data_IF_176739222099
#
_entry.id   IF_176739222099
#
_cell.length_a   1.000
_cell.length_b   1.000
_cell.length_c   1.000
_cell.angle_alpha   90.00
_cell.angle_beta   90.00
_cell.angle_gamma   90.00
#
_symmetry.space_group_name_H-M   'P 1'
#
loop_
_entity.id
_entity.type
_entity.pdbx_description
1 polymer ?
#
# COMPACT_ATOMS: atom_id res chain seq x y z
N UNK A 1 -20.67 -15.05 -52.06
CA UNK A 1 -22.43 -15.25 -51.87
C UNK A 1 -23.11 -14.19 -53.39
N UNK A 2 -22.34 -13.15 -54.25
CA UNK A 2 -22.96 -12.65 -55.49
C UNK A 2 -23.01 -13.79 -56.37
N UNK A 3 -21.70 -14.03 -56.73
CA UNK A 3 -21.44 -15.04 -57.67
C UNK A 3 -22.53 -16.53 -57.44
N UNK A 4 -22.57 -16.91 -56.01
CA UNK A 4 -23.63 -18.14 -55.67
C UNK A 4 -25.05 -17.67 -56.57
N UNK A 5 -25.08 -16.73 -55.89
CA UNK A 5 -26.75 -16.27 -56.11
C UNK A 5 -27.44 -16.13 -57.72
N UNK A 6 -26.12 -15.76 -58.65
CA UNK A 6 -26.35 -15.76 -60.09
C UNK A 6 -26.48 -17.69 -60.56
N UNK A 7 -25.57 -18.42 -60.09
CA UNK A 7 -25.17 -19.68 -60.03
C UNK A 7 -26.64 -20.59 -60.02
N UNK A 8 -27.41 -20.04 -58.52
CA UNK A 8 -27.91 -21.15 -57.63
C UNK A 8 -29.38 -21.35 -58.54
N UNK A 9 -30.04 -20.10 -59.34
CA UNK A 9 -31.56 -20.92 -60.36
C UNK A 9 -31.02 -22.08 -60.65
N UNK A 10 -29.66 -21.87 -61.60
CA UNK A 10 -29.53 -22.91 -62.60
C UNK A 10 -28.95 -24.22 -62.05
N UNK A 11 -28.38 -24.30 -60.38
CA UNK A 11 -28.36 -25.69 -60.25
C UNK A 11 -29.50 -26.34 -59.36
N UNK A 12 -30.43 -25.58 -58.91
CA UNK A 12 -31.44 -25.69 -57.65
C UNK A 12 -32.57 -25.98 -58.67
N UNK A 13 -33.08 -24.92 -59.30
CA UNK A 13 -34.33 -24.59 -60.08
C UNK A 13 -34.36 -24.91 -61.55
N UNK A 14 -33.08 -26.21 -62.07
CA UNK A 14 -33.07 -26.29 -63.23
C UNK A 14 -33.13 -25.16 -64.13
N UNK A 15 -33.34 -23.27 -64.16
CA UNK A 15 -33.39 -22.84 -65.33
C UNK A 15 -31.70 -22.88 -66.42
N UNK A 16 -32.02 -22.62 -67.22
CA UNK A 16 -31.42 -22.16 -68.21
C UNK A 16 -30.17 -21.87 -68.01
N UNK A 17 -28.96 -21.82 -68.01
CA UNK A 17 -27.91 -20.81 -67.38
C UNK A 17 -27.75 -19.55 -67.92
N UNK A 18 -27.95 -19.33 -69.11
CA UNK A 18 -28.29 -18.46 -70.30
C UNK A 18 -29.08 -17.12 -69.35
N UNK A 19 -30.42 -17.61 -69.56
CA UNK A 19 -31.59 -16.95 -68.00
C UNK A 19 -30.90 -16.59 -66.81
N UNK A 20 -30.64 -17.30 -65.92
CA UNK A 20 -30.07 -17.42 -65.27
C UNK A 20 -28.78 -15.84 -64.86
N UNK A 21 -28.19 -16.18 -65.98
CA UNK A 21 -27.10 -14.83 -66.64
C UNK A 21 -27.58 -14.01 -66.87
N UNK A 22 -29.09 -13.42 -67.45
CA UNK A 22 -28.96 -12.31 -67.97
C UNK A 22 -29.72 -11.78 -66.87
N UNK A 23 -30.57 -12.61 -66.45
CA UNK A 23 -31.58 -12.04 -65.24
C UNK A 23 -30.56 -11.01 -64.40
N UNK A 24 -29.43 -11.87 -64.25
CA UNK A 24 -28.14 -11.01 -63.02
C UNK A 24 -27.31 -10.20 -63.77
N UNK A 25 -27.60 -9.54 -65.12
CA UNK A 25 -26.70 -8.51 -65.49
C UNK A 25 -25.15 -9.15 -65.78
N UNK A 26 -25.05 -10.55 -66.13
CA UNK A 26 -23.51 -11.52 -66.01
C UNK A 26 -23.22 -11.85 -67.51
N UNK A 27 -22.63 -11.71 -68.27
CA UNK A 27 -22.47 -12.39 -69.49
C UNK A 27 -22.15 -13.69 -69.43
N UNK A 28 -22.87 -14.55 -70.49
CA UNK A 28 -22.95 -16.23 -69.71
C UNK A 28 -21.74 -16.71 -70.20
N UNK A 29 -20.59 -16.43 -70.61
CA UNK A 29 -19.24 -16.77 -71.01
C UNK A 29 -18.55 -16.78 -69.01
N UNK A 30 -18.71 -15.48 -68.27
CA UNK A 30 -18.45 -15.58 -66.81
C UNK A 30 -19.28 -16.27 -65.78
N UNK A 31 -20.43 -16.41 -66.55
CA UNK A 31 -21.30 -17.82 -66.13
C UNK A 31 -21.04 -18.94 -65.85
N UNK A 32 -20.90 -19.38 -67.10
CA UNK A 32 -20.14 -20.78 -67.76
C UNK A 32 -18.89 -20.63 -66.83
N UNK A 33 -17.88 -19.55 -66.45
CA UNK A 33 -16.24 -20.28 -65.91
C UNK A 33 -16.70 -20.22 -64.82
N UNK A 34 -17.62 -18.90 -63.56
CA UNK A 34 -18.07 -19.59 -62.45
C UNK A 34 -18.41 -21.49 -62.34
N UNK A 35 -19.82 -21.35 -63.18
CA UNK A 35 -20.45 -22.57 -63.09
C UNK A 35 -19.42 -23.74 -63.12
N UNK A 36 -18.12 -24.20 -64.42
CA UNK A 36 -17.07 -24.56 -63.89
C UNK A 36 -16.23 -24.79 -62.79
N UNK A 37 -15.92 -23.75 -62.18
CA UNK A 37 -15.12 -23.69 -61.01
C UNK A 37 -16.04 -24.34 -59.90
N UNK A 38 -17.00 -24.18 -59.75
CA UNK A 38 -18.65 -24.41 -58.89
C UNK A 38 -18.32 -25.93 -58.54
N UNK A 39 -18.12 -26.58 -60.20
CA UNK A 39 -18.41 -28.06 -60.24
C UNK A 39 -17.25 -28.93 -60.17
N UNK A 40 -16.18 -28.20 -60.49
CA UNK A 40 -14.17 -28.64 -59.94
C UNK A 40 -14.18 -28.50 -58.33
N UNK A 41 -14.52 -27.31 -57.80
CA UNK A 41 -13.93 -27.00 -56.23
C UNK A 41 -15.11 -26.35 -55.48
N UNK A 42 -16.20 -26.83 -55.72
CA UNK A 42 -17.65 -26.50 -55.00
C UNK A 42 -17.95 -25.05 -54.43
N UNK A 43 -18.07 -24.62 -53.53
CA UNK A 43 -18.45 -23.32 -52.94
C UNK A 43 -17.22 -22.03 -53.41
N UNK A 44 -15.95 -23.36 -52.94
CA UNK A 44 -14.60 -22.46 -52.88
C UNK A 44 -14.03 -21.98 -54.36
N UNK A 45 -14.58 -22.88 -55.09
CA UNK A 45 -13.95 -21.93 -56.82
C UNK A 45 -14.68 -20.94 -56.88
N UNK A 46 -15.63 -20.24 -56.16
CA UNK A 46 -16.46 -19.07 -56.72
C UNK A 46 -15.75 -17.65 -55.78
N UNK A 47 -15.04 -18.06 -54.70
CA UNK A 47 -14.33 -17.07 -54.12
C UNK A 47 -13.47 -16.42 -55.64
N UNK A 48 -13.19 -15.32 -55.26
CA UNK A 48 -12.32 -14.07 -55.85
C UNK A 48 -11.08 -14.29 -55.95
N UNK A 49 -10.25 -15.53 -56.61
CA UNK A 49 -8.83 -15.82 -56.41
C UNK A 49 -8.24 -14.46 -56.24
N UNK A 50 -7.26 -14.21 -55.80
CA UNK A 50 -6.41 -12.94 -55.31
C UNK A 50 -5.68 -13.19 -56.63
N UNK A 51 -4.81 -12.37 -57.55
CA UNK A 51 -4.31 -12.45 -58.27
C UNK A 51 -2.77 -12.47 -57.84
N UNK A 52 -2.48 -13.75 -58.90
CA UNK A 52 -0.89 -14.14 -58.57
C UNK A 52 0.16 -12.84 -58.74
N UNK A 53 0.11 -11.52 -58.64
CA UNK A 53 0.90 -10.92 -58.76
C UNK A 53 0.46 -10.00 -57.84
N UNK A 54 -0.03 -9.82 -56.70
CA UNK A 54 0.00 -9.07 -55.98
C UNK A 54 1.27 -9.33 -54.88
N UNK A 55 2.61 -8.26 -55.17
CA UNK A 55 3.53 -8.22 -54.41
C UNK A 55 4.80 -8.40 -54.66
N UNK A 56 4.90 -8.86 -56.61
CA UNK A 56 6.07 -9.02 -56.80
C UNK A 56 6.64 -8.28 -57.71
N UNK A 57 7.03 -6.73 -56.72
CA UNK A 57 7.98 -5.92 -56.69
C UNK A 57 9.05 -6.16 -55.45
N UNK A 58 9.86 -7.28 -55.59
CA UNK A 58 10.59 -7.55 -54.37
C UNK A 58 11.71 -6.35 -54.52
N UNK A 59 11.54 -5.84 -53.58
CA UNK A 59 13.00 -5.13 -52.92
C UNK A 59 13.89 -6.73 -52.96
N UNK A 60 14.96 -6.26 -53.21
CA UNK A 60 16.25 -7.88 -52.87
C UNK A 60 15.97 -7.82 -51.15
N UNK A 61 16.28 -8.95 -50.81
CA UNK A 61 15.76 -9.80 -49.15
C UNK A 61 16.87 -8.72 -48.31
N UNK A 62 17.72 -8.70 -48.98
CA UNK A 62 19.04 -7.49 -48.38
C UNK A 62 18.36 -6.29 -47.83
N UNK A 63 17.93 -5.92 -48.87
CA UNK A 63 17.79 -4.29 -48.45
C UNK A 63 16.47 -3.96 -47.88
N UNK A 64 15.64 -4.76 -47.95
CA UNK A 64 13.98 -5.58 -47.20
C UNK A 64 15.26 -5.51 -45.15
N UNK A 65 16.24 -6.51 -44.81
CA UNK A 65 16.24 -6.72 -43.97
C UNK A 65 17.43 -5.45 -43.25
N UNK A 66 18.44 -4.55 -44.14
CA UNK A 66 18.83 -3.24 -44.25
C UNK A 66 17.86 -2.76 -43.73
N UNK A 67 16.43 -1.89 -44.19
CA UNK A 67 15.80 -1.45 -43.28
C UNK A 67 15.12 -1.35 -42.53
N UNK A 68 14.39 -3.32 -41.93
CA UNK A 68 14.55 -3.60 -40.55
C UNK A 68 15.74 -3.11 -39.63
N UNK A 69 16.65 -3.70 -40.06
CA UNK A 69 17.96 -3.63 -39.24
C UNK A 69 18.30 -2.08 -38.26
N UNK A 70 17.94 -1.16 -39.54
CA UNK A 70 18.01 0.34 -39.17
C UNK A 70 17.15 0.93 -37.84
N UNK A 71 16.04 0.14 -38.51
CA UNK A 71 14.53 0.40 -37.78
C UNK A 71 14.57 0.07 -36.20
N UNK A 72 15.24 -0.86 -35.84
CA UNK A 72 15.40 -1.52 -34.85
C UNK A 72 16.43 -1.05 -34.29
N UNK A 73 17.57 -0.72 -34.46
CA UNK A 73 18.70 0.03 -34.01
C UNK A 73 18.58 1.13 -32.51
N UNK A 74 18.94 1.17 -31.37
CA UNK A 74 18.34 2.30 -31.01
C UNK A 74 19.82 3.13 -30.96
N UNK A 75 19.46 4.81 -30.64
CA UNK A 75 18.15 4.93 -30.78
C UNK A 75 17.19 5.23 -31.72
N UNK A 76 16.21 4.82 -31.56
CA UNK A 76 15.07 4.23 -32.61
C UNK A 76 14.61 5.28 -33.61
N UNK A 77 15.17 5.21 -35.10
CA UNK A 77 15.67 6.20 -35.72
C UNK A 77 14.28 6.67 -36.44
N UNK A 78 13.90 7.30 -36.93
CA UNK A 78 12.59 8.25 -37.33
C UNK A 78 12.42 7.34 -39.14
N UNK A 79 11.37 6.77 -39.35
CA UNK A 79 11.17 6.43 -41.03
C UNK A 79 11.76 6.79 -41.70
N UNK A 80 11.85 8.37 -41.44
CA UNK A 80 13.07 9.42 -42.51
C UNK A 80 13.65 9.58 -42.53
N UNK A 81 14.38 9.11 -41.66
CA UNK A 81 15.69 8.89 -41.47
C UNK A 81 16.34 7.55 -42.15
N UNK A 82 16.11 6.38 -41.66
CA UNK A 82 15.68 4.97 -41.72
C UNK A 82 16.25 5.31 -44.01
N UNK A 83 14.88 6.26 -44.42
CA UNK A 83 14.88 6.34 -45.57
C UNK A 83 16.18 6.75 -46.34
N UNK A 84 16.77 7.93 -45.72
CA UNK A 84 17.95 8.84 -46.16
C UNK A 84 18.53 7.57 -46.18
N UNK A 85 19.08 6.84 -44.93
CA UNK A 85 20.26 5.98 -44.97
C UNK A 85 20.17 4.90 -46.14
N UNK A 86 18.83 4.85 -46.21
CA UNK A 86 18.89 3.15 -47.48
C UNK A 86 18.83 3.68 -48.78
N UNK A 87 19.11 4.90 -48.85
CA UNK A 87 18.59 5.30 -50.47
C UNK A 87 20.12 5.83 -50.28
N UNK A 88 21.31 6.10 -49.78
CA UNK A 88 22.90 5.69 -50.33
C UNK A 88 23.23 4.94 -49.91
N UNK A 89 22.79 3.87 -49.15
CA UNK A 89 23.40 2.25 -49.56
C UNK A 89 22.92 1.30 -50.59
N UNK A 90 21.57 1.98 -50.81
CA UNK A 90 21.28 1.54 -52.18
C UNK A 90 21.63 1.93 -53.44
N UNK A 91 22.11 3.29 -53.83
CA UNK A 91 23.08 3.36 -54.93
C UNK A 91 24.50 2.97 -54.97
N UNK A 92 25.22 3.08 -53.52
CA UNK A 92 25.97 2.19 -53.95
C UNK A 92 26.17 0.75 -54.19
N UNK A 93 25.60 0.22 -54.29
CA UNK A 93 25.31 -1.36 -53.96
C UNK A 93 24.92 -1.81 -55.35
N UNK A 94 23.90 -0.38 -55.76
CA UNK A 94 23.44 -0.71 -57.27
C UNK A 94 21.52 -1.72 -57.13
N UNK A 95 21.24 -0.88 -56.05
CA UNK A 95 20.27 -1.75 -56.01
C UNK A 95 19.04 -1.23 -56.14
N UNK A 96 17.96 -1.33 -56.16
CA UNK A 96 17.03 -0.21 -56.94
C UNK A 96 15.89 0.53 -55.47
N UNK A 97 16.25 1.88 -55.53
CA UNK A 97 16.26 2.79 -54.58
C UNK A 97 14.63 2.74 -54.08
N UNK A 98 14.48 2.48 -53.19
CA UNK A 98 12.90 2.09 -52.54
C UNK A 98 12.49 3.91 -52.14
N UNK A 99 11.18 3.43 -52.30
CA UNK A 99 10.24 5.28 -52.19
C UNK A 99 10.18 4.92 -50.74
N UNK A 100 10.13 6.26 -49.71
CA UNK A 100 9.83 6.54 -48.60
C UNK A 100 8.25 6.17 -48.25
N UNK A 101 7.39 5.86 -48.65
CA UNK A 101 6.02 5.11 -48.48
C UNK A 101 6.66 3.53 -48.36
N UNK A 102 7.55 3.16 -48.94
CA UNK A 102 8.00 1.53 -48.68
C UNK A 102 8.91 1.44 -47.92
N UNK A 103 9.84 2.61 -47.46
CA UNK A 103 10.21 1.98 -46.51
C UNK A 103 9.59 2.53 -45.09
N UNK A 104 8.26 3.24 -45.23
CA UNK A 104 7.54 3.53 -44.18
C UNK A 104 7.26 2.37 -43.86
N UNK A 105 6.13 1.99 -45.43
CA UNK A 105 5.20 0.35 -44.86
C UNK A 105 5.85 -0.37 -44.75
N UNK A 106 7.49 -1.05 -44.80
CA UNK A 106 8.32 -2.22 -43.83
C UNK A 106 8.58 -1.81 -42.88
N UNK A 107 9.08 -0.61 -42.01
CA UNK A 107 9.09 -0.51 -40.73
C UNK A 107 8.20 -0.28 -39.87
N UNK A 108 6.95 -0.06 -40.51
CA UNK A 108 5.32 0.05 -39.85
C UNK A 108 4.80 -1.66 -39.80
N UNK A 109 5.64 -2.55 -40.54
CA UNK A 109 4.70 -3.79 -40.56
C UNK A 109 6.15 -4.57 -40.12
N UNK A 110 6.81 -4.05 -39.03
CA UNK A 110 7.94 -5.03 -38.28
C UNK A 110 7.19 -5.22 -37.14
N UNK A 111 7.30 -6.57 -36.50
CA UNK A 111 6.46 -7.05 -35.88
C UNK A 111 6.42 -6.49 -34.39
N UNK A 112 5.36 -5.98 -33.90
CA UNK A 112 5.45 -4.80 -32.46
C UNK A 112 6.10 -5.36 -31.24
N UNK A 113 6.49 -6.70 -31.29
CA UNK A 113 7.55 -7.83 -29.95
C UNK A 113 8.50 -7.72 -30.12
N UNK A 114 9.26 -7.56 -31.95
CA UNK A 114 10.45 -7.26 -32.07
C UNK A 114 10.89 -5.99 -31.60
N UNK A 115 10.00 -5.43 -32.19
CA UNK A 115 10.00 -4.08 -32.05
C UNK A 115 10.70 -3.46 -31.27
N UNK A 116 9.09 -3.53 -29.98
CA UNK A 116 9.77 -2.95 -28.59
C UNK A 116 10.77 -4.48 -27.65
N UNK A 117 11.10 -5.14 -27.91
CA UNK A 117 12.37 -5.77 -27.67
C UNK A 117 13.38 -5.11 -28.21
N UNK A 118 13.58 -4.82 -29.36
CA UNK A 118 14.43 -3.79 -29.54
C UNK A 118 15.29 -2.27 -29.38
N UNK A 119 13.50 -1.55 -29.22
CA UNK A 119 13.99 -0.45 -28.86
C UNK A 119 13.53 0.19 -27.50
N UNK A 120 12.83 -0.71 -26.69
CA UNK A 120 12.60 -0.47 -25.20
C UNK A 120 12.58 -1.44 -24.31
N UNK A 121 13.39 -2.42 -24.65
CA UNK A 121 14.51 -3.91 -24.00
C UNK A 121 13.32 -4.84 -23.72
N UNK A 122 14.13 -5.21 -22.79
CA UNK A 122 13.37 -6.92 -22.24
C UNK A 122 12.54 -6.66 -21.59
N UNK A 123 12.66 -6.10 -20.72
CA UNK A 123 11.54 -5.57 -19.40
C UNK A 123 10.29 -4.93 -20.37
N UNK A 124 9.99 -4.28 -20.86
CA UNK A 124 9.24 -3.67 -21.69
C UNK A 124 8.52 -4.87 -22.48
N UNK A 125 9.20 -5.60 -23.12
CA UNK A 125 8.69 -6.77 -23.97
C UNK A 125 8.08 -7.44 -23.14
N UNK A 126 8.73 -8.46 -22.07
CA UNK A 126 7.88 -9.17 -20.95
C UNK A 126 6.28 -8.42 -20.32
N UNK A 127 6.03 -7.19 -19.98
CA UNK A 127 5.45 -6.44 -19.57
C UNK A 127 3.70 -6.65 -20.74
N UNK A 128 4.63 -6.30 -21.98
CA UNK A 128 3.48 -6.75 -23.33
C UNK A 128 2.64 -7.62 -23.97
N UNK A 129 4.23 -8.80 -23.83
CA UNK A 129 4.28 -9.48 -25.04
C UNK A 129 4.31 -11.18 -24.25
N UNK A 130 4.74 -11.29 -23.27
CA UNK A 130 4.82 -12.20 -22.33
C UNK A 130 2.99 -12.81 -21.88
N UNK A 131 2.72 -14.32 -22.23
CA UNK A 131 1.73 -14.79 -21.99
C UNK A 131 1.74 -15.01 -20.15
N UNK A 132 0.67 -14.14 -19.86
CA UNK A 132 0.64 -14.12 -18.74
C UNK A 132 -0.54 -15.78 -17.92
N UNK A 133 0.37 -16.21 -17.39
CA UNK A 133 -0.77 -17.30 -16.75
C UNK A 133 -1.05 -17.12 -15.81
N UNK A 134 -3.03 -16.39 -15.97
CA UNK A 134 -3.68 -16.18 -14.97
C UNK A 134 -3.81 -17.68 -13.98
N UNK A 135 -3.55 -17.51 -13.05
CA UNK A 135 -3.57 -18.25 -12.20
C UNK A 135 -5.58 -17.88 -10.94
N UNK A 136 -6.06 -18.90 -11.10
CA UNK A 136 -7.57 -18.40 -9.75
C UNK A 136 -7.84 -19.29 -8.83
N UNK A 137 -7.97 -18.97 -7.36
CA UNK A 137 -8.08 -20.05 -6.99
C UNK A 137 -9.64 -20.47 -7.04
N UNK A 138 -9.73 -21.91 -6.37
CA UNK A 138 -11.07 -22.76 -6.78
C UNK A 138 -12.27 -22.04 -5.95
N UNK A 139 -11.86 -21.65 -4.73
CA UNK A 139 -12.95 -21.26 -3.96
C UNK A 139 -12.38 -19.96 -2.94
N UNK A 140 -13.63 -19.08 -2.32
CA UNK A 140 -13.39 -18.15 -1.99
C UNK A 140 -12.53 -18.24 -0.38
N UNK A 141 -11.85 -17.51 0.15
CA UNK A 141 -10.70 -17.48 0.91
C UNK A 141 -9.73 -18.64 0.51
N UNK A 142 -9.47 -19.39 -0.20
CA UNK A 142 -8.43 -20.02 -0.34
C UNK A 142 -6.76 -19.68 -0.75
N UNK A 143 -7.25 -18.32 -0.98
CA UNK A 143 -5.69 -17.40 -1.69
C UNK A 143 -5.97 -15.95 -1.34
N UNK A 144 -5.85 -15.27 -0.19
CA UNK A 144 -5.63 -13.81 -0.47
C UNK A 144 -4.37 -13.62 -0.90
N UNK A 145 -4.85 -12.22 -1.41
CA UNK A 145 -3.97 -10.92 -2.00
C UNK A 145 -3.51 -9.90 -1.03
N UNK A 146 -2.40 -9.22 -0.92
CA UNK A 146 -2.21 -8.41 0.13
C UNK A 146 -1.26 -7.43 -0.87
N UNK A 147 -1.34 -6.02 -1.19
CA UNK A 147 -0.52 -4.72 -1.24
C UNK A 147 -1.10 -3.45 -1.08
N UNK A 148 0.65 -2.71 -0.52
CA UNK A 148 0.04 -1.65 -0.53
C UNK A 148 0.91 -0.58 -1.88
N UNK A 149 -0.10 0.25 -1.60
CA UNK A 149 0.24 2.14 -2.85
C UNK A 149 -0.15 2.93 -1.81
N UNK A 150 0.96 4.14 -2.10
CA UNK A 150 0.18 5.62 -1.79
C UNK A 150 -0.33 6.28 -2.64
N UNK A 151 -1.27 6.80 -2.21
CA UNK A 151 -2.84 6.79 -2.75
C UNK A 151 -2.10 8.53 -3.31
N UNK A 152 -2.83 8.83 -4.56
CA UNK A 152 -2.99 10.11 -5.24
C UNK A 152 -4.02 10.97 -4.77
N UNK A 153 -3.30 11.15 -3.81
CA UNK A 153 -4.53 12.51 -3.08
C UNK A 153 -3.66 13.05 -1.25
N UNK A 154 -4.43 13.89 -1.24
CA UNK A 154 -3.41 14.60 -0.11
C UNK A 154 -4.38 14.76 1.45
N UNK A 155 -4.26 14.02 2.03
CA UNK A 155 -5.00 15.03 3.77
C UNK A 155 -4.27 15.37 4.59
N UNK A 156 -5.31 16.02 5.66
CA UNK A 156 -4.75 16.86 6.46
C UNK A 156 -3.86 15.80 7.54
N UNK A 157 -2.49 15.74 7.61
CA UNK A 157 -2.32 14.90 9.56
C UNK A 157 -2.56 15.74 10.65
N UNK A 158 -2.66 14.97 11.77
CA UNK A 158 -2.66 15.45 12.94
C UNK A 158 -1.91 16.68 13.55
N UNK A 159 -0.67 16.57 12.75
CA UNK A 159 0.16 17.88 13.08
C UNK A 159 -0.39 18.86 12.34
N UNK A 160 -1.80 19.18 11.48
CA UNK A 160 -1.72 20.44 10.59
C UNK A 160 -1.15 20.35 9.00
N UNK A 161 -0.33 19.53 9.16
CA UNK A 161 0.57 19.54 7.77
C UNK A 161 0.00 18.60 6.40
N UNK A 162 0.02 18.81 5.44
CA UNK A 162 -0.72 18.19 4.18
C UNK A 162 0.48 16.79 4.31
N UNK A 163 -0.39 15.37 4.02
CA UNK A 163 0.52 14.57 4.24
C UNK A 163 -0.03 13.71 2.66
N UNK A 164 0.77 12.69 2.27
CA UNK A 164 0.04 11.73 0.78
C UNK A 164 -0.09 10.26 2.12
N UNK A 165 -1.60 9.70 2.22
CA UNK A 165 -1.54 8.43 3.05
C UNK A 165 -1.20 7.21 2.11
N UNK A 166 -0.67 6.15 2.74
CA UNK A 166 -0.90 4.92 2.27
C UNK A 166 -2.12 3.95 2.24
N UNK A 167 -2.53 3.09 1.18
CA UNK A 167 -3.50 1.80 1.92
C UNK A 167 -3.11 0.80 1.27
N UNK A 168 -2.82 -0.18 2.53
CA UNK A 168 -2.95 -1.66 2.40
C UNK A 168 -4.15 -2.06 1.61
N UNK A 169 -4.64 -2.94 1.31
CA UNK A 169 -5.52 -3.72 0.53
C UNK A 169 -5.36 -5.56 0.85
N UNK A 170 -6.48 -6.26 0.97
CA UNK A 170 -6.35 -7.33 0.89
C UNK A 170 -7.87 -7.95 -0.07
N UNK A 171 -7.44 -8.41 -1.07
CA UNK A 171 -8.30 -8.73 -2.02
C UNK A 171 -8.42 -10.51 -2.16
N UNK A 172 -9.71 -11.10 -2.23
CA UNK A 172 -10.05 -12.47 -1.72
C UNK A 172 -9.88 -12.95 -3.33
N UNK A 173 -8.70 -13.88 -3.98
CA UNK A 173 -8.48 -14.06 -5.33
C UNK A 173 -9.13 -14.55 -5.84
N UNK A 174 -10.50 -15.16 -5.31
CA UNK A 174 -11.71 -15.91 -6.32
C UNK A 174 -12.33 -15.05 -6.70
N UNK A 175 -12.59 -14.55 -5.29
CA UNK A 175 -14.52 -13.28 -5.61
C UNK A 175 -14.21 -12.10 -6.11
N UNK A 176 -12.85 -11.53 -6.10
CA UNK A 176 -12.18 -10.13 -5.73
C UNK A 176 -12.79 -9.34 -5.11
N UNK A 177 -13.26 -9.94 -3.88
CA UNK A 177 -14.04 -9.35 -3.11
C UNK A 177 -13.07 -8.73 -2.24
N UNK A 178 -12.96 -7.30 -1.74
CA UNK A 178 -11.76 -6.59 -0.62
C UNK A 178 -12.33 -7.35 0.78
N UNK A 179 -11.70 -7.85 1.08
CA UNK A 179 -11.84 -8.72 2.30
C UNK A 179 -11.31 -7.78 3.68
N UNK A 180 -10.12 -6.76 3.67
CA UNK A 180 -9.72 -6.19 4.45
C UNK A 180 -9.08 -4.89 4.28
N UNK A 181 -8.91 -3.91 4.62
CA UNK A 181 -7.80 -2.53 4.22
C UNK A 181 -7.30 -1.65 5.26
N UNK A 182 -6.33 -1.18 5.18
CA UNK A 182 -5.62 0.06 6.20
C UNK A 182 -5.19 1.24 5.56
N UNK A 183 -5.68 2.21 5.89
CA UNK A 183 -5.33 3.96 5.81
C UNK A 183 -4.40 4.36 6.64
N UNK A 184 -3.24 4.60 6.37
CA UNK A 184 -1.78 5.68 6.81
C UNK A 184 -1.09 6.35 6.62
N UNK A 185 -0.59 6.88 7.51
CA UNK A 185 0.12 8.66 6.99
C UNK A 185 2.21 7.70 7.26
N UNK A 186 2.52 6.72 7.43
CA UNK A 186 3.91 6.33 7.42
C UNK A 186 4.13 5.66 6.30
N UNK A 187 4.94 5.20 5.77
CA UNK A 187 5.54 4.03 4.58
C UNK A 187 4.63 2.58 5.15
N UNK A 188 4.50 1.40 4.43
CA UNK A 188 3.89 0.28 4.59
C UNK A 188 5.05 -0.55 5.95
N UNK A 189 4.22 -1.06 6.82
CA UNK A 189 5.01 -1.59 7.40
C UNK A 189 4.21 -2.94 7.90
N UNK A 190 5.35 -3.95 8.72
CA UNK A 190 4.65 -4.77 8.97
C UNK A 190 3.54 -5.12 9.67
N UNK A 191 3.17 -3.89 10.22
CA UNK A 191 1.91 -3.33 11.23
C UNK A 191 0.69 -2.95 10.56
N UNK A 192 1.16 -2.28 9.81
CA UNK A 192 -0.04 -1.96 8.58
C UNK A 192 -0.89 -2.94 8.06
N UNK A 193 0.32 -3.89 7.60
CA UNK A 193 -0.59 -5.03 7.14
C UNK A 193 -1.72 -6.08 8.21
N UNK A 194 -0.85 -6.34 9.22
CA UNK A 194 -1.30 -6.72 10.48
C UNK A 194 -2.49 -6.51 10.80
N UNK A 195 -2.88 -4.92 10.65
CA UNK A 195 -4.02 -4.20 10.67
C UNK A 195 -5.12 -4.90 9.70
N UNK A 196 -4.81 -4.33 8.35
CA UNK A 196 -5.30 -4.98 7.40
C UNK A 196 -5.99 -6.50 7.65
N UNK A 197 -5.30 -7.46 8.13
CA UNK A 197 -5.18 -8.70 8.06
C UNK A 197 -6.19 -9.19 9.20
N UNK A 198 -6.04 -8.01 10.09
CA UNK A 198 -6.98 -8.40 11.30
C UNK A 198 -8.17 -8.19 11.24
N UNK A 199 -8.55 -6.83 10.21
CA UNK A 199 -9.82 -6.11 9.60
C UNK A 199 -10.53 -7.44 8.79
N UNK A 200 -9.68 -8.14 7.84
CA UNK A 200 -10.13 -8.84 6.36
C UNK A 200 -10.33 -10.38 7.59
N UNK A 201 -10.04 -10.40 8.26
CA UNK A 201 -9.95 -12.38 9.02
C UNK A 201 -11.70 -11.81 9.95
N UNK A 202 -12.13 -10.85 10.43
CA UNK A 202 -12.70 -11.41 11.48
C UNK A 202 -14.22 -10.71 10.65
N UNK A 203 -15.41 -10.78 10.99
CA UNK A 203 -16.57 -10.12 11.21
C UNK A 203 -16.64 -8.49 10.94
N UNK A 204 -17.31 -8.26 9.93
CA UNK A 204 -17.85 -6.97 10.06
C UNK A 204 -18.95 -6.40 10.76
N UNK A 205 -18.74 -5.09 11.42
CA UNK A 205 -19.73 -4.88 11.61
C UNK A 205 -21.03 -3.93 10.92
N UNK A 206 -20.33 -3.28 9.55
CA UNK A 206 -20.91 -2.94 8.30
C UNK A 206 -21.84 -4.15 7.61
N UNK A 207 -22.74 -3.68 7.37
CA UNK A 207 -23.96 -4.28 6.59
C UNK A 207 -24.05 -4.51 5.22
N UNK A 208 -23.49 -5.38 5.07
CA UNK A 208 -23.13 -5.62 3.49
C UNK A 208 -21.57 -6.08 2.60
N UNK A 209 -21.11 -5.90 3.96
CA UNK A 209 -19.46 -6.62 4.23
C UNK A 209 -19.41 -8.08 4.45
N UNK A 210 -19.63 -9.27 4.06
CA UNK A 210 -19.85 -10.60 4.57
C UNK A 210 -18.53 -10.89 4.45
N UNK A 211 -17.57 -10.59 3.76
CA UNK A 211 -16.10 -11.09 3.34
C UNK A 211 -15.41 -11.53 4.72
N UNK A 212 -15.11 -12.46 5.63
CA UNK A 212 -14.30 -13.12 6.60
C UNK A 212 -13.90 -14.14 7.15
N UNK A 213 -12.90 -14.24 7.58
CA UNK A 213 -12.44 -15.49 7.91
C UNK A 213 -10.51 -15.60 8.14
N UNK A 214 -10.70 -16.94 8.27
CA UNK A 214 -8.82 -17.34 7.50
C UNK A 214 -8.83 -17.79 6.40
N UNK A 215 -7.53 -16.83 5.84
CA UNK A 215 -7.50 -17.65 4.34
C UNK A 215 -6.56 -19.27 4.40
N UNK A 216 -6.37 -19.68 3.54
CA UNK A 216 -5.65 -20.97 3.10
C UNK A 216 -4.18 -20.61 2.86
N UNK A 217 -4.04 -19.90 1.73
CA UNK A 217 -2.64 -18.73 1.37
C UNK A 217 -2.59 -17.26 1.47
N UNK A 218 -2.04 -16.94 2.26
CA UNK A 218 -1.68 -15.25 2.53
C UNK A 218 -0.69 -15.39 0.84
N UNK A 219 -0.54 -14.64 0.08
CA UNK A 219 0.11 -13.95 -0.55
C UNK A 219 0.74 -12.35 -0.77
N UNK A 220 1.31 -12.06 -1.22
CA UNK A 220 2.37 -10.65 -0.66
C UNK A 220 3.37 -11.01 -1.16
N UNK A 221 4.19 -9.57 -1.08
CA UNK A 221 4.86 -8.93 -1.75
C UNK A 221 6.34 -9.10 -1.07
N UNK A 222 7.58 -9.24 -1.32
CA UNK A 222 8.62 -9.74 -0.39
C UNK A 222 9.46 -8.29 -0.02
N UNK A 223 8.47 -7.51 0.57
CA UNK A 223 8.50 -6.06 1.50
C UNK A 223 8.76 -6.73 2.93
N UNK A 224 10.14 -5.74 3.10
CA UNK A 224 10.50 -5.86 4.66
C UNK A 224 8.99 -6.63 5.70
N UNK A 225 8.27 -5.69 5.17
CA UNK A 225 7.14 -6.29 6.17
C UNK A 225 6.27 -7.39 6.16
N UNK A 226 6.27 -8.10 5.50
CA UNK A 226 5.72 -9.37 5.44
C UNK A 226 6.91 -10.49 5.73
N UNK A 227 8.20 -10.29 5.40
CA UNK A 227 9.04 -11.41 6.21
C UNK A 227 9.53 -11.22 7.73
N UNK A 228 8.56 -10.50 8.26
CA UNK A 228 9.38 -10.28 9.38
C UNK A 228 8.63 -11.36 10.39
N UNK A 229 9.54 -11.74 11.45
CA UNK A 229 9.25 -12.73 12.44
C UNK A 229 8.13 -13.23 12.80
N UNK A 230 7.44 -11.78 13.41
CA UNK A 230 5.83 -11.92 13.68
C UNK A 230 5.03 -12.10 13.08
N UNK A 231 4.95 -12.05 11.28
CA UNK A 231 4.00 -12.22 10.56
C UNK A 231 4.26 -13.52 9.90
N UNK A 232 4.99 -14.18 10.40
CA UNK A 232 5.55 -15.63 10.00
C UNK A 232 5.01 -16.11 11.35
N UNK A 233 5.02 -15.85 12.41
CA UNK A 233 4.64 -16.91 13.32
C UNK A 233 2.98 -16.93 13.51
N UNK A 234 2.43 -14.97 12.83
CA UNK A 234 1.00 -15.29 12.86
C UNK A 234 0.45 -16.07 12.13
N UNK A 235 0.86 -15.89 11.19
CA UNK A 235 0.50 -17.25 9.95
C UNK A 235 0.82 -18.58 10.66
N UNK A 236 1.41 -18.74 10.99
CA UNK A 236 2.01 -19.75 11.88
C UNK A 236 0.79 -20.50 12.43
N UNK A 237 0.56 -19.82 13.36
CA UNK A 237 -0.63 -20.03 14.83
C UNK A 237 -1.77 -19.69 14.07
N UNK A 238 -2.41 -19.13 13.39
CA UNK A 238 -3.47 -19.15 12.38
C UNK A 238 -3.68 -20.41 11.17
N UNK A 239 -2.50 -20.62 11.10
CA UNK A 239 -2.10 -21.93 9.92
C UNK A 239 -2.55 -21.49 8.41
N UNK A 240 -2.32 -20.05 8.07
CA UNK A 240 -2.02 -19.80 6.85
C UNK A 240 -0.81 -19.95 6.37
N UNK A 241 -0.67 -20.47 5.34
CA UNK A 241 0.04 -20.36 4.18
C UNK A 241 0.96 -19.37 3.51
N UNK A 242 2.00 -18.25 3.98
CA UNK A 242 2.98 -17.46 3.66
C UNK A 242 3.19 -17.26 2.30
N UNK A 243 2.79 -17.01 1.01
CA UNK A 243 3.56 -17.03 -0.16
C UNK A 243 4.44 -15.50 -0.70
N UNK A 244 5.40 -15.21 -1.09
CA UNK A 244 6.40 -14.40 -1.28
C UNK A 244 6.29 -14.31 -3.34
N UNK A 245 6.22 -13.03 -3.60
CA UNK A 245 6.40 -13.12 -5.31
C UNK A 245 7.65 -12.95 -5.18
N UNK A 246 8.05 -13.44 -6.21
CA UNK A 246 9.73 -13.38 -6.27
C UNK A 246 10.29 -11.74 -6.85
N UNK A 247 11.04 -11.39 -6.15
CA UNK A 247 11.70 -9.89 -6.31
C UNK A 247 11.66 -9.76 -7.80
N UNK A 248 11.27 -8.45 -8.87
CA UNK A 248 11.15 -8.31 -9.90
C UNK A 248 10.72 -9.09 -11.46
N UNK A 249 9.66 -10.02 -10.98
CA UNK A 249 8.80 -10.75 -11.19
C UNK A 249 7.11 -10.40 -11.03
N UNK A 250 6.75 -9.43 -11.34
CA UNK A 250 5.47 -9.22 -11.27
C UNK A 250 3.91 -9.82 -11.34
N UNK A 251 4.85 -11.24 -12.64
CA UNK A 251 3.47 -11.77 -12.75
C UNK A 251 2.02 -12.04 -12.10
N UNK A 252 2.14 -12.62 -10.91
CA UNK A 252 1.13 -12.68 -9.89
C UNK A 252 0.12 -11.55 -9.39
N UNK A 253 0.06 -10.56 -9.31
CA UNK A 253 -0.35 -9.04 -8.76
C UNK A 253 -1.38 -8.12 -9.79
N UNK A 254 -1.83 -8.58 -10.89
CA UNK A 254 -2.74 -7.89 -11.96
C UNK A 254 -3.70 -7.93 -11.34
N UNK A 255 -4.50 -8.48 -10.30
CA UNK A 255 -5.09 -9.05 -9.91
C UNK A 255 -5.99 -7.53 -9.02
N UNK A 256 -5.07 -7.27 -8.05
CA UNK A 256 -4.94 -6.28 -6.66
C UNK A 256 -4.47 -5.13 -7.24
N UNK A 257 -3.10 -5.13 -8.43
CA UNK A 257 -3.35 -3.93 -8.94
C UNK A 257 -4.61 -3.03 -9.69
N UNK A 258 -5.45 -3.86 -10.47
CA UNK A 258 -6.74 -3.15 -11.14
C UNK A 258 -7.37 -2.74 -10.36
N UNK A 259 -7.32 -3.42 -9.10
CA UNK A 259 -8.25 -2.73 -7.70
C UNK A 259 -7.68 -1.14 -7.84
N UNK A 260 -6.53 -1.14 -7.29
CA UNK A 260 -5.64 0.36 -7.69
C UNK A 260 -6.00 1.37 -8.73
N UNK A 261 -6.32 0.53 -9.63
CA UNK A 261 -6.26 1.65 -10.83
C UNK A 261 -7.54 1.85 -10.60
N UNK A 262 -8.82 1.03 -10.18
CA UNK A 262 -10.36 1.47 -9.96
C UNK A 262 -10.63 2.27 -9.05
N UNK A 263 -9.53 2.22 -7.75
CA UNK A 263 -9.91 3.44 -6.60
C UNK A 263 -9.42 4.68 -7.36
N UNK A 264 -8.21 4.66 -7.89
CA UNK A 264 -8.19 5.72 -8.61
C UNK A 264 -9.14 6.40 -9.75
N UNK A 265 -9.50 5.36 -10.49
CA UNK A 265 -10.52 6.16 -11.20
C UNK A 265 -11.99 6.32 -10.72
N UNK A 266 -12.29 5.91 -9.75
CA UNK A 266 -13.87 5.53 -9.30
C UNK A 266 -14.21 6.23 -7.77
N UNK A 267 -13.04 6.60 -6.94
CA UNK A 267 -13.04 6.90 -5.65
C UNK A 267 -12.41 7.84 -5.50
N UNK A 268 -10.87 7.66 -5.18
CA UNK A 268 -10.08 9.20 -4.96
C UNK A 268 -10.66 10.49 -6.16
N UNK A 269 -11.51 10.54 -7.54
CA UNK A 269 -11.51 11.73 -7.84
C UNK A 269 -12.68 12.49 -7.54
N UNK A 270 -13.58 11.24 -6.50
CA UNK A 270 -14.61 12.53 -5.99
C UNK A 270 -14.53 13.17 -4.69
N UNK A 271 -13.14 12.73 -3.85
CA UNK A 271 -12.66 13.16 -2.59
C UNK A 271 -11.54 14.64 -2.89
N UNK A 272 -12.01 15.61 -2.07
CA UNK A 272 -10.89 16.73 -1.84
C UNK A 272 -9.80 16.00 -1.89
N UNK A 273 -8.77 16.76 -2.02
CA UNK A 273 -7.35 16.63 -2.46
C UNK A 273 -6.77 15.59 -3.34
N UNK A 274 -7.41 15.23 -3.79
CA UNK A 274 -6.90 14.38 -5.31
C UNK A 274 -5.97 15.24 -6.41
N UNK A 275 -4.99 14.47 -6.44
CA UNK A 275 -3.46 14.81 -6.99
C UNK A 275 -3.42 13.61 -8.03
N UNK A 276 -3.79 13.66 -8.87
CA UNK A 276 -3.04 12.57 -9.94
C UNK A 276 -1.40 12.66 -10.53
N UNK A 277 -1.47 11.62 -10.90
CA UNK A 277 0.40 11.68 -10.94
C UNK A 277 0.22 12.48 -12.18
N UNK A 278 1.50 13.38 -12.11
CA UNK A 278 1.61 14.42 -13.15
C UNK A 278 1.57 15.64 -13.11
N UNK A 279 0.44 15.95 -12.27
CA UNK A 279 -0.26 16.94 -11.65
C UNK A 279 0.89 17.79 -10.92
N UNK A 280 0.80 19.62 -10.48
CA UNK A 280 1.25 20.26 -9.92
C UNK A 280 1.29 19.84 -8.45
N UNK A 281 1.99 19.44 -7.77
CA UNK A 281 1.16 19.48 -5.86
C UNK A 281 0.27 20.14 -5.50
N UNK A 282 -0.86 19.20 -4.97
CA UNK A 282 -1.91 19.99 -4.77
C UNK A 282 -1.76 19.82 -3.17
N UNK A 283 -0.79 19.55 -2.49
CA UNK A 283 -0.83 19.80 -0.91
C UNK A 283 -1.89 20.75 -0.45
N UNK A 284 -1.99 22.03 -0.90
CA UNK A 284 -2.79 23.06 -0.18
C UNK A 284 -4.33 22.82 -0.44
N UNK A 285 -4.42 21.87 -1.47
CA UNK A 285 -6.00 21.24 -1.83
C UNK A 285 -6.53 20.35 -0.24
N UNK A 286 -5.49 19.78 0.75
CA UNK A 286 -5.88 18.71 1.38
C UNK A 286 -7.33 19.45 2.39
N UNK A 287 -8.25 18.65 2.70
CA UNK A 287 -9.30 18.61 3.44
C UNK A 287 -9.68 18.10 4.23
N UNK A 288 -9.78 16.55 3.26
CA UNK A 288 -9.79 15.96 4.40
C UNK A 288 -8.73 15.10 5.61
N UNK A 289 -9.13 14.88 6.63
CA UNK A 289 -8.19 14.12 7.76
C UNK A 289 -8.09 12.84 7.52
N UNK A 290 -7.17 11.52 7.83
CA UNK A 290 -6.96 10.55 8.08
C UNK A 290 -8.25 9.94 8.04
N UNK A 291 -9.31 9.95 9.18
CA UNK A 291 -9.96 9.20 9.23
C UNK A 291 -11.44 9.48 8.61
N UNK A 292 -11.80 10.54 8.02
CA UNK A 292 -12.34 10.83 6.92
C UNK A 292 -12.51 10.27 5.79
N UNK A 293 -10.93 10.20 5.55
CA UNK A 293 -10.80 9.12 4.27
C UNK A 293 -11.17 7.73 4.58
N UNK A 294 -10.50 7.05 5.85
CA UNK A 294 -10.63 5.99 5.91
C UNK A 294 -12.58 5.61 5.76
N UNK A 295 -13.31 6.32 6.06
CA UNK A 295 -14.82 6.17 6.09
C UNK A 295 -14.98 6.52 4.62
N UNK A 296 -14.34 7.27 3.56
CA UNK A 296 -15.15 7.26 2.46
C UNK A 296 -14.34 6.17 1.80
N UNK A 297 -13.11 5.39 2.00
CA UNK A 297 -12.69 4.35 1.26
C UNK A 297 -13.65 3.28 1.82
N UNK A 298 -14.03 2.68 3.12
CA UNK A 298 -14.72 1.88 3.66
C UNK A 298 -16.01 1.55 2.89
N UNK A 299 -16.79 3.10 2.87
CA UNK A 299 -18.00 3.01 2.50
C UNK A 299 -18.11 3.21 0.53
N UNK A 300 -17.00 3.29 -0.30
CA UNK A 300 -16.88 3.14 -1.57
C UNK A 300 -16.37 1.69 -1.77
N UNK A 301 -15.88 0.85 -0.92
CA UNK A 301 -15.84 -0.97 -0.61
C UNK A 301 -17.07 -1.48 -0.84
N UNK A 302 -17.94 -1.22 0.42
CA UNK A 302 -18.96 -1.89 0.70
C UNK A 302 -20.05 -1.42 -0.32
N UNK A 303 -20.32 -0.34 -0.65
CA UNK A 303 -21.51 0.17 -1.36
C UNK A 303 -21.60 0.02 -2.67
N UNK A 304 -20.03 -0.19 -3.56
CA UNK A 304 -19.97 0.07 -4.54
C UNK A 304 -18.97 -0.85 -5.09
N UNK A 305 -17.80 -0.82 -4.56
CA UNK A 305 -16.71 -2.24 -5.55
C UNK A 305 -17.53 -3.60 -5.13
N UNK A 306 -17.72 -3.41 -4.49
CA UNK A 306 -18.25 -5.14 -3.85
C UNK A 306 -19.38 -5.57 -4.08
N UNK A 307 -20.25 -4.83 -4.79
CA UNK A 307 -21.91 -4.96 -5.26
C UNK A 307 -21.62 -4.42 -7.09
N UNK A 308 -20.57 -4.23 -7.53
CA UNK A 308 -20.83 -4.15 -9.15
C UNK A 308 -20.05 -5.13 -9.44
N UNK A 309 -20.82 -5.51 -10.24
CA UNK A 309 -20.73 -6.52 -11.24
C UNK A 309 -19.06 -6.24 -11.88
N UNK A 310 -18.26 -7.69 -10.95
CA UNK A 310 -16.56 -7.18 -11.97
C UNK A 310 -16.33 -7.93 -13.63
N UNK A 311 -15.97 -7.01 -14.41
CA UNK A 311 -15.61 -7.20 -15.61
C UNK A 311 -15.35 -8.52 -16.12
N UNK A 312 -14.48 -9.73 -15.71
CA UNK A 312 -14.00 -10.41 -16.06
C UNK A 312 -14.33 -11.68 -15.33
N UNK A 313 -15.11 -11.03 -14.33
CA UNK A 313 -16.18 -12.37 -13.49
C UNK A 313 -17.84 -12.28 -13.93
N UNK A 314 -18.22 -11.12 -14.60
CA UNK A 314 -19.00 -10.93 -14.31
C UNK A 314 -20.01 -11.35 -13.23
N UNK A 315 -19.93 -10.87 -12.15
CA UNK A 315 -20.37 -11.18 -10.95
C UNK A 315 -19.98 -10.15 -9.77
N UNK A 316 -20.94 -9.88 -8.93
CA UNK A 316 -20.69 -8.92 -7.81
C UNK A 316 -19.65 -9.43 -7.04
N UNK A 317 -18.35 -9.16 -6.58
CA UNK A 317 -17.44 -9.65 -5.43
C UNK A 317 -18.12 -9.95 -4.72
N UNK A 318 -18.87 -9.75 -3.98
CA UNK A 318 -19.73 -9.75 -2.54
C UNK A 318 -20.43 -11.27 -2.57
N UNK A 319 -21.61 -10.48 -3.83
CA UNK A 319 -22.34 -11.70 -4.01
C UNK A 319 -21.32 -13.45 -4.78
N UNK A 320 -20.53 -13.10 -5.65
CA UNK A 320 -19.30 -14.23 -5.55
C UNK A 320 -18.86 -14.80 -4.83
N UNK A 321 -18.64 -14.39 -3.30
CA UNK A 321 -17.91 -14.45 -2.05
C UNK A 321 -19.23 -15.62 -1.47
N UNK A 322 -20.30 -14.95 -1.60
CA UNK A 322 -21.30 -15.19 -0.54
C UNK A 322 -21.92 -16.87 -1.38
N UNK A 323 -21.29 -17.16 -2.78
CA UNK A 323 -22.38 -18.28 -3.94
C UNK A 323 -21.78 -19.14 -3.51
N UNK A 324 -20.57 -19.51 -2.76
CA UNK A 324 -19.81 -20.88 -2.36
C UNK A 324 -20.96 -21.60 -1.70
N UNK A 325 -21.52 -20.92 -0.83
CA UNK A 325 -21.98 -22.01 0.50
C UNK A 325 -20.90 -22.07 1.34
N UNK A 326 -19.63 -21.91 1.37
CA UNK A 326 -18.66 -22.43 2.19
C UNK A 326 -18.90 -22.04 3.71
N UNK A 327 -18.07 -21.92 4.70
CA UNK A 327 -18.14 -21.87 5.88
C UNK A 327 -17.01 -21.09 6.35
N UNK A 328 -16.82 -19.83 6.14
CA UNK A 328 -15.62 -18.99 6.70
C UNK A 328 -14.87 -19.73 8.03
N UNK A 329 -13.80 -19.96 8.38
CA UNK A 329 -13.52 -20.52 9.60
C UNK A 329 -12.76 -19.23 10.25
N UNK A 330 -13.15 -19.28 11.53
CA UNK A 330 -12.52 -17.84 12.28
C UNK A 330 -12.31 -18.49 13.56
N UNK A 331 -11.12 -17.48 14.23
CA UNK A 331 -10.42 -17.30 15.04
C UNK A 331 -11.21 -17.67 15.91
N UNK A 332 -11.55 -18.08 17.42
CA UNK A 332 -11.87 -18.40 18.86
C UNK A 332 -12.85 -17.33 18.98
N UNK A 333 -11.66 -15.97 19.35
CA UNK A 333 -12.16 -15.19 19.67
C UNK A 333 -11.57 -14.13 19.21
N UNK A 334 -12.39 -12.51 19.17
CA UNK A 334 -11.24 -11.65 18.58
C UNK A 334 -10.39 -11.34 19.74
N UNK A 335 -10.31 -11.17 21.03
CA UNK A 335 -9.11 -11.22 21.90
C UNK A 335 -7.67 -12.04 21.24
N UNK A 336 -8.08 -13.24 20.77
CA UNK A 336 -7.30 -14.37 20.68
C UNK A 336 -5.97 -13.45 18.93
N UNK A 337 -6.77 -13.24 17.85
CA UNK A 337 -7.09 -12.54 16.91
C UNK A 337 -6.04 -11.44 17.09
N UNK A 338 -6.49 -10.37 17.87
CA UNK A 338 -6.14 -9.23 18.42
C UNK A 338 -4.02 -9.66 18.85
N UNK A 339 -4.29 -10.57 20.28
CA UNK A 339 -2.89 -11.05 20.79
C UNK A 339 -2.08 -11.75 19.44
N UNK A 340 -2.92 -12.10 18.38
CA UNK A 340 -1.67 -12.42 17.43
C UNK A 340 -1.08 -11.20 16.76
N UNK A 341 -1.92 -10.82 16.12
CA UNK A 341 -1.59 -9.16 15.62
C UNK A 341 -1.36 -8.18 15.96
N UNK A 342 -1.21 -7.89 17.12
CA UNK A 342 -0.67 -6.64 18.28
C UNK A 342 0.93 -6.86 18.14
N UNK A 343 1.68 -5.58 17.81
CA UNK A 343 2.49 -5.12 17.90
C UNK A 343 3.64 -5.65 18.95
N UNK A 344 4.57 -6.21 19.54
CA UNK A 344 5.62 -6.52 20.13
C UNK A 344 6.38 -5.50 20.44
N UNK A 345 5.90 -4.50 21.32
CA UNK A 345 7.06 -3.38 21.73
C UNK A 345 8.30 -4.58 22.28
N UNK A 346 9.45 -4.17 22.27
CA UNK A 346 10.41 -4.46 22.86
C UNK A 346 10.19 -4.88 24.63
N UNK A 347 10.23 -5.44 25.18
CA UNK A 347 10.72 -5.68 26.94
C UNK A 347 10.05 -4.13 27.23
N UNK A 348 9.40 -4.00 28.32
CA UNK A 348 9.71 -2.69 28.88
C UNK A 348 9.56 -3.17 30.59
N UNK A 349 10.25 -2.02 30.84
CA UNK A 349 10.29 -2.02 32.72
C UNK A 349 8.69 -1.73 33.72
N UNK A 350 8.56 -2.42 34.28
CA UNK A 350 6.83 -1.57 34.99
C UNK A 350 7.64 -1.16 36.15
N UNK A 351 7.92 0.44 36.22
CA UNK A 351 7.74 1.05 36.98
C UNK A 351 7.01 1.24 38.34
N UNK A 352 7.01 2.04 39.51
CA UNK A 352 5.78 1.88 40.55
C UNK A 352 5.18 3.69 39.67
N UNK A 353 4.98 3.84 39.13
CA UNK A 353 3.97 5.33 38.68
C UNK A 353 3.52 4.37 37.18
N UNK A 354 4.15 3.10 36.48
CA UNK A 354 3.19 2.51 35.49
C UNK A 354 4.56 1.86 34.47
N UNK A 355 3.61 1.83 33.24
CA UNK A 355 4.49 1.62 32.13
C UNK A 355 4.87 2.94 31.09
N UNK A 356 6.10 2.76 30.75
CA UNK A 356 5.96 4.02 29.59
C UNK A 356 6.48 3.38 28.38
N UNK A 357 5.55 4.15 27.20
CA UNK A 357 5.68 3.57 25.98
C UNK A 357 5.11 5.05 25.39
N UNK A 358 5.30 5.12 24.12
CA UNK A 358 5.13 6.68 23.39
C UNK A 358 5.02 7.83 24.33
N UNK A 359 5.88 8.00 25.04
CA UNK A 359 5.90 9.35 25.29
C UNK A 359 4.99 9.54 26.53
N UNK A 360 3.83 8.67 26.67
CA UNK A 360 2.09 8.37 27.67
C UNK A 360 2.84 7.10 28.71
N UNK A 361 1.96 7.43 29.75
CA UNK A 361 1.74 6.34 30.73
C UNK A 361 0.91 5.76 30.66
N UNK A 362 0.98 4.52 30.99
CA UNK A 362 0.05 3.27 30.82
C UNK A 362 0.17 2.50 32.33
N UNK A 363 -1.65 2.69 32.93
CA UNK A 363 -1.76 2.22 34.28
C UNK A 363 -2.45 1.04 34.23
N UNK A 364 -2.64 -0.15 35.17
CA UNK A 364 -3.49 -0.46 35.93
C UNK A 364 -3.11 -1.15 37.19
N UNK A 365 -4.45 -0.55 38.01
CA UNK A 365 -4.45 -0.45 39.68
C UNK A 365 -4.14 -0.97 40.46
N UNK A 366 -4.76 -2.62 39.72
CA UNK A 366 -4.91 -3.86 40.18
C UNK A 366 -3.61 -4.63 39.98
N UNK A 367 -2.61 -4.94 38.69
CA UNK A 367 -2.44 -6.16 38.38
C UNK A 367 -0.86 -5.69 38.87
N UNK A 368 -0.51 -4.19 37.93
CA UNK A 368 1.15 -3.63 37.60
C UNK A 368 2.05 -3.40 39.09
N UNK A 369 1.14 -3.37 40.11
CA UNK A 369 1.97 -3.37 41.15
C UNK A 369 2.77 -4.81 41.63
N UNK A 370 2.14 -5.91 41.34
CA UNK A 370 3.10 -6.99 41.78
C UNK A 370 4.27 -7.31 40.97
N UNK A 371 4.18 -6.74 39.77
CA UNK A 371 4.91 -6.97 38.75
C UNK A 371 6.23 -5.76 38.60
N UNK A 372 6.19 -5.16 39.22
CA UNK A 372 7.14 -3.53 39.55
C UNK A 372 8.09 -4.04 39.61
N UNK A 373 9.55 -3.27 38.51
CA UNK A 373 10.70 -3.75 38.51
C UNK A 373 10.86 -4.90 37.63
N UNK A 374 9.95 -5.48 37.23
CA UNK A 374 10.00 -6.64 36.20
C UNK A 374 10.21 -6.21 34.91
N UNK A 375 10.32 -7.14 33.81
CA UNK A 375 10.58 -6.36 32.40
C UNK A 375 9.06 -7.74 31.75
N UNK A 376 8.36 -6.41 31.29
CA UNK A 376 7.18 -7.37 30.47
C UNK A 376 7.17 -7.39 29.24
N UNK A 377 6.27 -7.90 28.72
CA UNK A 377 5.69 -7.86 27.06
C UNK A 377 4.89 -6.84 26.88
N UNK A 378 4.90 -5.78 26.55
CA UNK A 378 3.98 -5.29 25.49
C UNK A 378 3.26 -5.55 24.19
N UNK A 379 1.93 -5.98 24.31
CA UNK A 379 0.96 -6.10 22.67
C UNK A 379 0.25 -4.75 22.36
N UNK A 380 -0.20 -4.26 21.87
CA UNK A 380 -0.95 -3.05 21.61
C UNK A 380 -1.37 -2.66 20.18
N UNK A 381 -2.95 -2.62 19.83
CA UNK A 381 -3.21 -2.11 18.59
C UNK A 381 -2.27 -0.64 18.04
N UNK A 382 -1.62 -0.29 17.13
CA UNK A 382 -1.61 0.80 16.44
C UNK A 382 -2.64 1.56 16.50
N UNK A 383 -3.52 1.63 16.50
CA UNK A 383 -5.02 2.66 15.67
C UNK A 383 -5.69 2.32 17.11
N UNK A 384 -5.43 2.09 18.44
CA UNK A 384 -5.94 2.52 19.70
C UNK A 384 -4.76 2.38 20.81
N UNK A 385 -3.90 3.40 20.44
CA UNK A 385 -3.00 3.16 21.65
C UNK A 385 -3.37 3.76 22.95
N UNK A 386 -4.55 4.31 23.14
CA UNK A 386 -4.85 4.35 24.09
C UNK A 386 -5.11 3.45 25.38
N UNK A 387 -5.07 2.09 24.90
CA UNK A 387 -4.73 0.93 25.93
C UNK A 387 -3.90 -0.24 25.49
N UNK A 388 -2.70 -0.74 26.12
CA UNK A 388 -1.95 -1.76 26.04
C UNK A 388 -2.00 -3.29 27.01
N UNK A 389 -1.39 -4.27 26.22
CA UNK A 389 -1.84 -5.56 26.71
C UNK A 389 -0.51 -5.85 26.98
N UNK A 390 -0.71 -6.22 28.72
CA UNK A 390 0.92 -6.63 29.06
C UNK A 390 0.91 -8.07 29.30
N UNK A 391 1.99 -8.57 29.08
CA UNK A 391 2.20 -10.04 29.22
C UNK A 391 3.78 -10.15 29.90
N UNK A 392 3.74 -11.26 30.69
CA UNK A 392 5.02 -11.34 31.43
C UNK A 392 4.99 -12.98 31.35
N UNK A 393 6.34 -13.46 30.99
CA UNK A 393 6.65 -14.94 30.37
C UNK A 393 5.44 -15.43 29.44
N UNK A 394 5.21 -15.07 28.60
CA UNK A 394 4.19 -15.24 27.26
C UNK A 394 2.61 -15.53 28.11
N UNK A 395 2.56 -14.93 29.38
CA UNK A 395 1.09 -15.31 30.13
C UNK A 395 0.36 -13.86 30.13
N UNK A 396 -0.91 -13.43 29.75
CA UNK A 396 -1.46 -12.12 29.63
C UNK A 396 -1.54 -12.07 31.35
N UNK A 397 -1.02 -10.79 31.42
CA UNK A 397 -1.22 -10.00 32.92
C UNK A 397 -2.69 -8.95 33.12
N UNK A 398 -2.76 -8.16 32.26
CA UNK A 398 -3.63 -7.63 32.11
C UNK A 398 -3.96 -6.27 31.03
N UNK A 399 -4.76 -5.21 30.73
CA UNK A 399 -5.28 -4.24 30.24
C UNK A 399 -4.96 -2.88 30.81
N UNK A 400 -3.56 -2.02 30.59
CA UNK A 400 -3.42 -1.03 31.13
C UNK A 400 -3.75 0.28 29.79
N UNK A 401 -4.56 1.06 30.52
CA UNK A 401 -5.06 2.31 29.80
C UNK A 401 -4.03 3.30 30.60
N UNK A 402 -3.83 4.24 29.32
CA UNK A 402 -3.24 5.51 29.56
C UNK A 402 -4.08 6.01 29.64
N UNK A 403 -3.61 7.11 30.85
CA UNK A 403 -5.19 8.31 31.27
C UNK A 403 -5.30 9.71 30.75
N UNK A 404 -4.33 9.80 30.28
CA UNK A 404 -4.12 11.04 29.01
C UNK A 404 -4.65 10.94 27.76
N UNK A 405 -4.66 9.88 27.30
CA UNK A 405 -5.56 9.23 25.92
C UNK A 405 -6.84 9.21 26.34
N UNK A 406 -7.13 8.39 27.26
CA UNK A 406 -8.43 8.27 27.88
C UNK A 406 -9.24 9.05 28.47
N UNK A 407 -8.86 10.42 28.84
CA UNK A 407 -9.32 11.22 29.28
C UNK A 407 -10.47 12.57 28.65
N UNK A 408 -10.52 12.14 27.54
CA UNK A 408 -11.29 13.26 26.17
C UNK A 408 -13.25 13.26 27.19
N UNK A 409 -13.07 12.60 28.20
CA UNK A 409 -14.45 13.11 28.84
C UNK A 409 -13.69 12.87 30.40
N UNK A 410 -13.88 14.35 31.17
CA UNK A 410 -13.85 14.72 32.60
C UNK A 410 -12.50 15.56 32.82
N UNK A 411 -12.90 16.66 33.29
CA UNK A 411 -11.90 17.51 32.85
C UNK A 411 -10.86 18.02 34.09
N UNK A 412 -10.12 19.36 33.65
CA UNK A 412 -8.57 19.43 34.08
C UNK A 412 -9.16 20.45 35.43
N UNK A 413 -10.01 20.73 36.08
CA UNK A 413 -10.43 21.14 37.03
C UNK A 413 -9.98 19.85 38.70
N UNK A 414 -10.23 19.01 38.45
CA UNK A 414 -9.99 17.75 39.54
C UNK A 414 -8.78 17.32 39.22
N UNK A 415 -7.94 17.48 37.75
CA UNK A 415 -6.49 17.83 38.10
C UNK A 415 -5.37 18.07 39.22
N UNK A 416 -5.85 19.51 38.39
CA UNK A 416 -5.07 20.73 39.05
C UNK A 416 -5.48 20.92 40.62
N UNK A 417 -6.92 20.82 41.08
CA UNK A 417 -7.19 20.27 42.31
C UNK A 417 -6.29 19.12 43.20
N UNK A 418 -6.01 17.85 42.47
CA UNK A 418 -5.08 17.15 43.11
C UNK A 418 -3.50 17.21 42.66
N UNK A 419 -3.21 17.94 42.00
CA UNK A 419 -1.54 18.59 42.09
C UNK A 419 -1.52 19.23 43.00
N UNK A 420 -2.77 20.74 43.27
CA UNK A 420 -2.11 21.29 44.09
C UNK A 420 -2.39 21.36 45.16
N UNK A 421 -3.04 19.89 45.28
CA UNK A 421 -2.99 19.63 47.55
C UNK A 421 -2.03 18.38 47.40
N UNK A 422 -1.59 17.68 45.90
CA UNK A 422 -0.22 17.39 46.34
C UNK A 422 0.70 17.93 46.61
N UNK A 423 1.25 19.38 46.12
CA UNK A 423 2.31 20.29 46.08
C UNK A 423 2.21 20.89 47.56
N UNK A 424 0.67 20.98 48.03
CA UNK A 424 0.83 21.75 49.78
C UNK A 424 0.84 20.31 50.60
N UNK A 425 0.63 19.51 50.65
CA UNK A 425 1.24 18.24 51.24
C UNK A 425 2.27 18.01 51.17
N UNK A 426 3.29 18.41 50.11
CA UNK A 426 4.72 17.99 50.24
C UNK A 426 5.56 19.23 51.13
N UNK A 427 4.76 20.46 50.94
CA UNK A 427 5.37 21.33 51.49
C UNK A 427 5.02 21.73 53.37
N UNK A 428 4.30 21.03 53.46
CA UNK A 428 3.74 20.44 55.26
C UNK A 428 4.90 19.46 55.73
N UNK A 429 5.23 18.62 54.99
CA UNK A 429 6.06 18.03 54.96
C UNK A 429 7.06 17.69 55.34
N UNK A 430 8.30 19.10 54.80
CA UNK A 430 9.09 19.50 54.36
C UNK A 430 9.54 20.75 55.84
N UNK A 431 8.35 21.29 55.62
CA UNK A 431 8.59 22.14 57.23
C UNK A 431 8.26 21.37 58.38
N UNK A 432 7.62 20.23 58.46
CA UNK A 432 8.15 19.51 59.41
C UNK A 432 9.13 18.78 59.93
N UNK A 433 9.82 18.20 58.96
CA UNK A 433 10.96 17.78 58.61
C UNK A 433 11.99 18.69 59.22
N UNK A 434 11.93 20.03 58.63
CA UNK A 434 12.79 20.94 59.17
C UNK A 434 12.91 21.24 60.46
N UNK A 435 11.64 21.28 60.85
CA UNK A 435 11.26 22.37 62.30
C UNK A 435 12.13 20.79 63.60
N UNK A 436 11.60 19.38 62.84
CA UNK A 436 12.27 18.13 63.89
C UNK A 436 13.98 17.89 63.79
N UNK A 437 14.22 18.43 62.45
CA UNK A 437 15.74 18.61 62.76
C UNK A 437 16.20 19.69 63.83
N UNK A 438 15.62 20.93 63.27
CA UNK A 438 16.04 21.88 64.10
C UNK A 438 16.00 21.67 65.68
N UNK A 439 14.56 21.14 65.91
CA UNK A 439 14.48 20.92 67.55
C UNK A 439 15.66 19.76 67.92
N UNK A 440 15.95 18.53 67.07
CA UNK A 440 16.71 17.65 67.46
C UNK A 440 18.39 18.39 67.33
N UNK A 441 18.88 19.28 66.72
CA UNK A 441 20.20 20.31 66.73
C UNK A 441 20.42 20.85 68.18
N UNK A 442 19.32 21.46 67.84
CA UNK A 442 19.24 22.32 69.40
C UNK A 442 19.26 21.45 70.85
N UNK A 443 19.09 20.18 70.54
CA UNK A 443 19.32 19.51 72.23
C UNK A 443 21.01 18.53 71.95
N UNK A 444 21.58 18.73 70.90
CA UNK A 444 23.18 18.71 70.67
C UNK A 444 24.05 19.46 70.74
N UNK A 445 23.91 20.88 70.79
CA UNK A 445 24.98 21.70 70.59
C UNK A 445 25.16 22.23 72.36
N UNK A 446 26.63 21.73 72.25
CA UNK A 446 27.25 21.91 73.39
C UNK A 446 27.64 23.45 73.92
N UNK A 447 27.77 23.49 75.08
CA UNK A 447 27.41 25.23 75.86
C UNK A 447 28.67 25.68 74.98
N UNK A 448 28.18 27.23 74.81
CA UNK A 448 29.21 28.62 74.72
C UNK A 448 30.03 27.74 75.64
N UNK A 449 31.44 28.36 75.26
CA UNK A 449 32.55 28.36 76.55
C UNK A 449 32.37 30.12 76.76
N UNK A 450 32.60 29.70 77.97
CA UNK A 450 31.88 31.36 78.90
C UNK A 450 33.44 32.19 78.83
N UNK A 451 33.03 33.66 78.61
CA UNK A 451 34.01 34.77 78.91
C UNK A 451 35.30 34.21 79.71
N UNK A 452 36.65 34.65 79.72
CA UNK A 452 37.33 35.04 80.55
C UNK A 452 37.30 35.86 81.52
N UNK A 453 37.49 36.10 82.80
CA UNK A 453 37.12 37.08 83.94
C UNK A 453 37.96 38.10 83.69
N UNK A 454 38.22 39.14 84.05
CA UNK A 454 38.82 40.41 83.93
C UNK A 454 39.99 39.98 84.74
N UNK A 455 41.10 40.82 84.59
CA UNK A 455 42.40 41.12 85.00
C UNK A 455 42.05 42.40 85.70
N UNK A 456 42.49 42.38 86.93
CA UNK A 456 42.57 43.90 87.45
C UNK A 456 43.88 43.51 88.20
N UNK A 457 45.10 44.21 88.48
CA UNK A 457 44.75 45.43 89.03
C UNK A 457 46.58 45.91 88.61
N UNK A 458 46.98 46.88 88.24
CA UNK A 458 46.83 47.74 89.93
C UNK A 458 46.77 48.90 89.44
N UNK A 459 46.31 49.94 90.68
CA UNK A 459 46.16 51.52 90.88
C UNK A 459 47.41 52.39 90.54
N UNK A 460 47.61 53.55 90.05
CA UNK A 460 48.87 54.23 89.53
C UNK A 460 49.59 54.78 90.90
N UNK A 461 50.93 54.98 90.32
CA UNK A 461 51.56 55.82 90.98
C UNK A 461 51.44 57.08 90.48
N UNK A 462 51.29 57.97 92.11
CA UNK A 462 51.37 59.61 91.29
C UNK A 462 53.06 60.15 91.67
N UNK A 463 53.62 60.81 90.44
CA UNK A 463 54.77 61.08 91.08
C UNK A 463 54.42 61.83 91.61
N UNK A 464 55.63 62.52 92.90
CA UNK A 464 55.57 64.01 93.88
C UNK A 464 56.23 65.16 92.54
N UNK A 465 55.38 66.57 92.53
CA UNK A 465 56.00 67.30 92.23
C UNK A 465 57.54 67.58 93.22
N UNK A 466 58.61 68.11 91.93
CA UNK A 466 59.63 69.21 91.88
C UNK A 466 60.08 70.07 91.11
N UNK A 467 59.62 70.83 90.75
CA UNK A 467 59.84 72.16 89.78
C UNK A 467 61.24 71.94 89.46
N UNK A 468 61.81 72.96 88.66
CA UNK A 468 62.38 73.81 88.45
C UNK A 468 63.25 73.68 87.02
N UNK A 469 62.79 75.27 86.14
CA UNK A 469 63.73 76.20 85.28
C UNK A 469 63.74 75.46 83.77
N UNK A 470 62.88 76.52 83.21
CA UNK A 470 63.44 77.46 81.90
C UNK A 470 64.99 77.48 80.79
N UNK A 471 64.80 78.18 79.62
CA UNK A 471 65.82 78.19 78.93
C UNK A 471 65.50 77.46 77.78
N UNK A 472 65.15 77.79 76.68
CA UNK A 472 64.96 78.88 75.67
C UNK A 472 64.05 79.03 74.56
#
# INVERSE_FOLDING_TARGET
>A
MHRWRVLRPHLEDGVPLLRAASEAEVALRTAQRWLTRYRAEGLAGLARAPRADRGTRRLPDDLRLLIEGLALRPPGPSAAHVHRLVVDVAKNEGWPVPSYATVYAIVRDIDPAMRTLALDGEKRYREVFDLIHRREAAGPNEVWQADHTQLDLWVIAPSGKPARPWLTVIEDDHSRAIAGYAVNLGAPSAIQTALALRQAIWRKSEPGWHVCGIPGTFYTDHGSDFASAHMQQVAADLRIRLVFSQPGKPRGRGKIERYFDTINQMCLPTLSGYAPRGTKDRAGQAKLSLAELDAAIGRFIVAKYNQRPHSETGQPPQARWDATGFLPHLPASLEQLDLLLLTIAKPRKVHPDGIHLFGVRYLDTTVLGEYVGESVTIRYDPRDIAEIRVFHDEKFLCRAICPELAAQSIGIKEITAARNARRRGLAHGLTHRASVVDRLLAVHQPPEPSPSPPLTDPAAPVTPVLRLYRED
#
